data_IF_666458505097
#
_entry.id   IF_666458505097
#
_cell.length_a   1.000
_cell.length_b   1.000
_cell.length_c   1.000
_cell.angle_alpha   90.00
_cell.angle_beta   90.00
_cell.angle_gamma   90.00
#
_symmetry.space_group_name_H-M   'P 1'
#
loop_
_entity.id
_entity.type
_entity.pdbx_description
1 polymer ?
#
# COMPACT_ATOMS: atom_id res chain seq x y z
N UNK A 1 29.43 -7.42 18.51
CA UNK A 1 29.43 -7.79 16.94
C UNK A 1 28.45 -6.77 16.68
N UNK A 2 27.95 -6.25 15.43
CA UNK A 2 27.11 -5.92 15.02
C UNK A 2 26.08 -6.98 14.27
N UNK A 3 25.40 -7.26 14.77
CA UNK A 3 24.28 -8.52 14.58
C UNK A 3 23.63 -7.92 13.00
N UNK A 4 24.33 -8.26 11.80
CA UNK A 4 24.21 -8.20 10.78
C UNK A 4 22.91 -8.71 10.45
N UNK A 5 22.15 -8.63 8.94
CA UNK A 5 21.48 -9.23 8.74
C UNK A 5 21.57 -10.72 8.70
N UNK A 6 21.25 -12.35 9.46
CA UNK A 6 22.07 -13.01 9.89
C UNK A 6 22.03 -14.12 8.29
N UNK A 7 20.60 -13.39 8.09
CA UNK A 7 20.23 -14.63 6.50
C UNK A 7 20.04 -13.95 5.38
N UNK A 8 20.46 -12.61 5.34
CA UNK A 8 20.80 -12.06 3.93
C UNK A 8 19.38 -11.86 3.54
N UNK A 9 18.31 -11.44 4.04
CA UNK A 9 16.36 -11.19 3.58
C UNK A 9 16.89 -10.06 3.32
N UNK A 10 16.25 -9.75 1.89
CA UNK A 10 15.75 -8.22 1.43
C UNK A 10 14.16 -7.79 2.09
N UNK A 11 13.94 -8.47 1.91
CA UNK A 11 11.99 -8.05 1.79
C UNK A 11 11.04 -9.77 2.35
N UNK A 12 10.27 -8.77 2.72
CA UNK A 12 8.67 -10.15 2.96
C UNK A 12 8.70 -10.42 1.21
N UNK A 13 8.29 -11.84 1.13
CA UNK A 13 8.23 -12.07 -0.10
C UNK A 13 6.58 -12.35 -0.70
N UNK A 14 5.90 -12.98 0.57
CA UNK A 14 4.16 -13.23 0.50
C UNK A 14 4.02 -13.73 1.70
N UNK A 15 2.81 -13.60 1.45
CA UNK A 15 1.94 -14.25 2.57
C UNK A 15 1.15 -15.46 2.31
N UNK A 16 0.74 -16.48 3.23
CA UNK A 16 -0.46 -17.22 2.92
C UNK A 16 -1.28 -17.29 3.35
N UNK A 17 -2.82 -17.70 2.42
CA UNK A 17 -4.11 -17.71 3.31
C UNK A 17 -4.57 -18.89 3.07
N UNK A 18 -5.42 -19.74 3.85
CA UNK A 18 -5.85 -21.07 3.81
C UNK A 18 -7.54 -20.18 3.73
N UNK A 19 -8.22 -20.63 2.67
CA UNK A 19 -9.35 -20.38 2.13
C UNK A 19 -10.35 -21.19 2.22
N UNK A 20 -11.72 -21.10 2.36
CA UNK A 20 -12.83 -21.62 1.92
C UNK A 20 -13.46 -22.21 0.51
N UNK A 21 -13.24 -20.53 -0.09
CA UNK A 21 -13.67 -20.74 -1.81
C UNK A 21 -12.36 -19.38 -1.86
N UNK A 22 -11.64 -19.90 -3.09
CA UNK A 22 -10.58 -19.69 -3.92
C UNK A 22 -10.83 -18.30 -4.63
N UNK A 23 -12.70 -18.65 -5.19
CA UNK A 23 -13.37 -17.44 -6.23
C UNK A 23 -13.51 -16.34 -5.15
N UNK A 24 -14.00 -16.48 -4.08
CA UNK A 24 -14.70 -15.33 -3.15
C UNK A 24 -13.52 -14.74 -2.34
N UNK A 25 -12.04 -15.46 -2.38
CA UNK A 25 -11.10 -14.70 -1.55
C UNK A 25 -10.32 -14.01 -2.64
N UNK A 26 -10.34 -14.62 -4.25
CA UNK A 26 -9.41 -13.88 -5.31
C UNK A 26 -10.17 -12.65 -5.58
N UNK A 27 -11.42 -12.58 -5.70
CA UNK A 27 -12.71 -11.47 -5.58
C UNK A 27 -12.77 -10.40 -4.64
N UNK A 28 -12.47 -10.76 -3.42
CA UNK A 28 -11.87 -9.83 -2.30
C UNK A 28 -10.57 -9.19 -2.65
N UNK A 29 -9.58 -9.89 -2.85
CA UNK A 29 -8.15 -9.10 -2.70
C UNK A 29 -7.75 -8.17 -3.99
N UNK A 30 -8.45 -8.84 -4.94
CA UNK A 30 -8.86 -8.43 -6.63
C UNK A 30 -9.41 -6.91 -6.20
N UNK A 31 -10.63 -6.85 -5.83
CA UNK A 31 -11.90 -6.03 -5.51
C UNK A 31 -11.89 -4.99 -4.70
N UNK A 32 -11.21 -5.35 -3.57
CA UNK A 32 -11.03 -4.85 -2.68
C UNK A 32 -9.56 -4.03 -1.93
N UNK A 33 -8.86 -5.05 -1.95
CA UNK A 33 -7.26 -4.50 -2.07
C UNK A 33 -6.67 -4.22 -3.48
N UNK A 34 -7.47 -4.28 -4.33
CA UNK A 34 -6.31 -3.67 -5.52
C UNK A 34 -5.45 -4.84 -5.74
N UNK A 35 -5.31 -6.17 -5.39
CA UNK A 35 -4.81 -6.86 -6.01
C UNK A 35 -4.62 -7.79 -7.25
N UNK A 36 -3.61 -8.05 -8.22
CA UNK A 36 -3.31 -8.46 -9.38
C UNK A 36 -3.42 -10.17 -9.55
N UNK A 37 -4.42 -11.04 -10.21
CA UNK A 37 -3.91 -12.58 -9.96
C UNK A 37 -2.44 -12.74 -11.06
N UNK A 38 -1.47 -13.23 -10.57
CA UNK A 38 -0.02 -13.95 -11.77
C UNK A 38 -0.11 -15.20 -12.22
N UNK A 39 0.68 -15.26 -12.94
CA UNK A 39 1.10 -16.76 -13.37
C UNK A 39 1.11 -17.83 -12.32
N UNK A 40 0.54 -19.00 -12.06
CA UNK A 40 0.55 -19.88 -10.91
C UNK A 40 2.15 -20.80 -11.84
N UNK A 41 2.66 -21.16 -10.95
CA UNK A 41 3.77 -22.89 -11.14
C UNK A 41 2.69 -23.86 -11.55
N UNK A 42 3.20 -24.82 -12.81
CA UNK A 42 2.19 -25.94 -13.11
C UNK A 42 2.32 -26.87 -11.81
N UNK A 43 3.51 -27.37 -11.63
CA UNK A 43 3.96 -28.23 -10.17
C UNK A 43 3.24 -28.25 -9.07
N UNK A 44 2.27 -27.54 -8.84
CA UNK A 44 1.22 -27.55 -7.91
C UNK A 44 -0.22 -28.80 -7.64
N UNK A 45 -0.53 -29.14 -6.98
CA UNK A 45 -1.10 -30.34 -6.86
C UNK A 45 -2.83 -30.06 -6.12
N UNK A 46 -2.62 -28.74 -5.34
CA UNK A 46 -4.08 -28.42 -4.94
C UNK A 46 -4.05 -27.37 -5.88
N UNK A 47 -5.75 -27.06 -5.55
CA UNK A 47 -6.51 -25.28 -5.42
C UNK A 47 -5.80 -24.09 -5.03
N UNK A 48 -5.58 -23.54 -5.93
CA UNK A 48 -5.05 -22.58 -4.94
C UNK A 48 -4.49 -20.78 -6.64
N UNK A 49 -4.51 -19.56 -5.97
CA UNK A 49 -4.08 -18.66 -6.90
C UNK A 49 -2.87 -18.07 -6.08
N UNK A 50 -2.22 -17.05 -6.97
CA UNK A 50 -1.38 -16.47 -6.48
C UNK A 50 -1.82 -14.89 -7.13
N UNK A 51 -1.52 -13.47 -6.09
CA UNK A 51 -1.42 -12.32 -6.25
C UNK A 51 -0.54 -11.57 -5.99
N UNK A 52 -0.38 -10.44 -6.43
CA UNK A 52 0.75 -9.74 -6.29
C UNK A 52 0.13 -8.32 -6.57
N UNK A 53 0.64 -7.27 -5.76
CA UNK A 53 1.18 -5.74 -5.23
C UNK A 53 1.36 -5.39 -4.04
N UNK A 54 1.63 -4.24 -4.26
CA UNK A 54 2.36 -3.31 -3.20
C UNK A 54 3.58 -4.10 -3.01
N UNK A 55 4.42 -4.81 -3.84
CA UNK A 55 5.53 -5.49 -3.42
C UNK A 55 5.51 -6.56 -2.79
N UNK A 56 4.23 -7.19 -2.63
CA UNK A 56 4.47 -8.49 -2.07
C UNK A 56 3.03 -9.21 -2.91
N UNK A 57 3.33 -10.74 -2.60
CA UNK A 57 2.51 -11.91 -2.85
C UNK A 57 1.44 -12.22 -1.54
N UNK A 58 0.22 -12.98 -2.32
CA UNK A 58 -0.80 -13.63 -1.78
C UNK A 58 -1.12 -15.11 -1.99
N UNK A 59 -0.32 -15.60 -1.60
CA UNK A 59 -0.68 -16.99 -1.83
C UNK A 59 -2.09 -17.22 -1.03
N UNK A 60 -2.79 -17.83 -2.19
CA UNK A 60 -4.02 -18.10 -1.77
C UNK A 60 -4.24 -20.10 -2.02
N UNK A 61 -4.68 -20.57 -0.68
CA UNK A 61 -4.86 -22.16 -0.64
C UNK A 61 -6.03 -22.59 -0.32
N UNK A 62 -7.02 -22.92 -1.20
CA UNK A 62 -8.13 -23.51 -1.02
C UNK A 62 -7.94 -24.77 -0.30
N UNK A 63 -8.81 -24.76 1.20
CA UNK A 63 -9.10 -25.82 1.54
C UNK A 63 -9.94 -26.94 1.35
N UNK A 64 -9.51 -28.22 1.51
CA UNK A 64 -10.00 -29.29 1.07
C UNK A 64 -11.37 -29.85 2.41
N UNK A 65 -11.15 -29.12 3.59
CA UNK A 65 -12.11 -28.92 4.45
C UNK A 65 -12.33 -27.55 4.72
N UNK A 66 -13.24 -27.13 4.24
CA UNK A 66 -13.53 -25.33 4.23
C UNK A 66 -14.33 -25.51 5.37
N UNK A 67 -14.92 -26.36 6.59
CA UNK A 67 -15.63 -25.95 7.56
C UNK A 67 -14.51 -25.98 9.00
N UNK A 68 -13.32 -26.66 8.26
CA UNK A 68 -12.43 -26.78 9.48
C UNK A 68 -11.92 -25.33 9.57
N UNK A 69 -11.88 -24.10 8.10
CA UNK A 69 -11.63 -22.88 8.73
C UNK A 69 -12.09 -22.23 9.50
N UNK A 70 -11.47 -21.55 10.25
CA UNK A 70 -11.97 -21.16 11.40
C UNK A 70 -12.57 -19.33 11.10
N UNK A 71 -13.49 -19.30 11.01
CA UNK A 71 -14.20 -17.89 10.50
C UNK A 71 -14.24 -16.84 11.96
N UNK A 72 -13.22 -16.30 12.28
CA UNK A 72 -13.66 -15.17 13.44
C UNK A 72 -14.28 -14.38 12.72
N UNK A 73 -15.47 -13.63 13.49
CA UNK A 73 -16.36 -12.85 13.32
C UNK A 73 -16.21 -11.63 14.17
N UNK A 74 -15.37 -11.40 15.66
CA UNK A 74 -15.34 -10.41 16.23
C UNK A 74 -13.80 -9.79 15.56
N UNK A 75 -14.34 -8.34 15.35
CA UNK A 75 -13.27 -7.21 15.05
C UNK A 75 -12.46 -7.04 16.37
N UNK A 76 -11.15 -7.57 16.17
CA UNK A 76 -10.11 -7.46 17.38
C UNK A 76 -8.76 -7.31 16.97
N UNK A 77 -8.78 -5.73 17.47
CA UNK A 77 -7.38 -5.05 17.18
C UNK A 77 -6.10 -5.72 17.36
N UNK A 78 -6.14 -6.55 18.19
CA UNK A 78 -5.08 -7.57 18.93
C UNK A 78 -4.91 -8.55 18.06
N UNK A 79 -5.35 -9.10 17.41
CA UNK A 79 -5.34 -10.51 16.57
C UNK A 79 -4.41 -10.56 15.51
N UNK A 80 -3.33 -11.71 14.63
CA UNK A 80 -2.50 -11.36 13.68
C UNK A 80 -3.15 -11.12 12.63
N UNK A 81 -2.83 -9.94 12.43
CA UNK A 81 -3.15 -9.20 10.79
C UNK A 81 -1.84 -8.89 10.28
N UNK A 82 -1.93 -8.65 8.94
CA UNK A 82 -1.39 -8.00 7.30
C UNK A 82 -1.54 -6.39 7.63
N UNK A 83 -0.78 -5.50 7.05
CA UNK A 83 -1.14 -4.14 7.73
C UNK A 83 -1.06 -3.54 6.24
N UNK A 84 -1.17 -2.70 5.48
CA UNK A 84 -1.31 -1.90 4.60
C UNK A 84 -1.14 -0.54 5.02
N UNK A 85 -0.42 0.39 4.19
CA UNK A 85 -0.39 1.78 4.21
C UNK A 85 -1.57 2.47 3.23
N UNK A 86 -2.02 3.56 3.88
CA UNK A 86 -2.98 4.03 3.24
C UNK A 86 -2.61 5.51 2.80
N UNK A 87 -2.95 6.03 1.50
CA UNK A 87 -2.93 7.47 1.43
C UNK A 87 -3.54 8.68 2.07
N UNK A 88 -5.11 8.17 2.07
CA UNK A 88 -6.12 8.75 2.80
C UNK A 88 -7.38 7.75 3.24
N UNK A 89 -7.16 7.93 4.84
CA UNK A 89 -7.82 6.77 5.65
C UNK A 89 -9.25 7.44 5.50
N UNK A 90 -9.55 8.55 5.05
CA UNK A 90 -11.30 8.78 4.85
C UNK A 90 -11.62 8.55 3.80
N UNK A 91 -10.56 8.13 2.95
CA UNK A 91 -11.21 7.53 1.20
C UNK A 91 -11.28 5.98 1.34
N UNK A 92 -10.62 5.61 2.41
CA UNK A 92 -10.75 3.88 2.19
C UNK A 92 -11.51 4.04 3.41
N UNK A 93 -12.41 4.79 4.35
CA UNK A 93 -13.26 4.57 5.27
C UNK A 93 -14.58 4.62 4.67
N UNK A 94 -14.84 5.60 3.62
CA UNK A 94 -15.82 5.97 3.21
C UNK A 94 -16.33 4.85 2.06
N UNK A 95 -15.03 4.03 1.38
CA UNK A 95 -15.10 2.83 0.52
C UNK A 95 -15.61 1.47 1.15
N UNK A 96 -15.27 1.46 2.49
CA UNK A 96 -16.11 0.45 3.13
C UNK A 96 -16.88 0.06 3.46
N UNK A 97 -17.40 1.72 4.04
CA UNK A 97 -19.05 1.73 4.09
C UNK A 97 -19.87 1.84 2.96
N UNK A 98 -19.72 1.93 1.69
CA UNK A 98 -19.88 1.92 0.22
C UNK A 98 -20.24 0.27 0.69
N UNK A 99 -19.47 -0.46 0.90
CA UNK A 99 -19.17 -1.48 0.20
C UNK A 99 -20.07 -2.83 1.63
N UNK A 100 -20.56 -1.85 2.51
CA UNK A 100 -21.07 -3.17 3.44
C UNK A 100 -20.31 -3.86 4.14
N UNK A 101 -18.59 -3.32 4.40
CA UNK A 101 -17.68 -4.21 4.89
C UNK A 101 -17.86 -3.59 6.56
N UNK A 102 -18.03 -4.26 7.27
CA UNK A 102 -17.84 -4.26 8.79
C UNK A 102 -16.10 -4.03 9.16
N UNK A 103 -16.05 -2.95 9.87
CA UNK A 103 -14.80 -2.33 10.35
C UNK A 103 -15.01 -1.63 11.34
N UNK A 104 -13.65 -2.05 12.42
CA UNK A 104 -13.41 -1.43 14.07
C UNK A 104 -12.22 0.25 13.43
N UNK A 105 -12.63 1.16 13.65
CA UNK A 105 -11.21 2.35 13.80
C UNK A 105 -11.27 2.19 15.02
N UNK A 106 -9.54 2.95 15.38
CA UNK A 106 -8.79 2.90 16.32
C UNK A 106 -7.70 4.41 16.07
N UNK A 107 -7.70 4.86 16.85
CA UNK A 107 -6.63 5.70 16.62
C UNK A 107 -5.62 5.96 17.72
N UNK A 108 -4.35 6.04 17.71
CA UNK A 108 -3.20 6.05 18.64
C UNK A 108 -2.45 7.56 18.16
N UNK A 109 -2.24 7.92 19.72
CA UNK A 109 -1.39 9.18 19.50
C UNK A 109 0.38 8.85 20.34
N UNK A 110 1.13 9.52 19.43
CA UNK A 110 2.44 9.35 20.17
C UNK A 110 3.13 10.29 19.52
N UNK A 111 4.02 11.05 20.63
CA UNK A 111 4.59 12.34 20.25
C UNK A 111 3.68 13.50 19.69
N UNK A 112 2.18 13.47 20.11
CA UNK A 112 1.62 14.73 19.40
C UNK A 112 0.77 14.23 17.74
N UNK A 113 1.37 13.46 17.41
CA UNK A 113 1.32 12.46 16.14
C UNK A 113 0.39 11.47 15.80
N UNK A 114 -1.20 11.84 15.41
CA UNK A 114 -2.13 10.89 15.49
C UNK A 114 -2.22 9.76 14.32
N UNK A 115 -1.87 8.24 14.16
CA UNK A 115 -1.85 7.16 13.89
C UNK A 115 -3.74 6.67 13.81
N UNK A 116 -4.39 6.75 12.89
CA UNK A 116 -5.30 5.75 12.45
C UNK A 116 -5.23 5.03 12.10
N UNK A 117 -6.29 3.92 12.75
CA UNK A 117 -6.27 2.30 11.80
C UNK A 117 -7.96 1.75 11.53
N UNK A 118 -7.96 0.99 10.70
CA UNK A 118 -9.29 0.47 10.31
C UNK A 118 -9.01 -1.14 10.24
N UNK A 119 -9.38 -2.09 10.98
CA UNK A 119 -9.53 -3.48 10.90
C UNK A 119 -10.47 -4.04 10.36
N UNK A 120 -10.62 -4.85 9.86
CA UNK A 120 -11.83 -5.11 8.76
C UNK A 120 -11.19 -6.91 8.87
N UNK A 121 -12.25 -8.07 8.52
CA UNK A 121 -11.78 -9.07 8.04
C UNK A 121 -11.88 -9.09 6.12
N UNK A 122 -11.19 -10.45 6.07
CA UNK A 122 -11.38 -11.05 4.64
C UNK A 122 -12.68 -11.71 4.24
N UNK A 123 -12.93 -12.64 3.44
CA UNK A 123 -14.29 -13.49 3.62
C UNK A 123 -14.01 -14.74 4.45
N UNK A 124 -12.83 -14.76 5.02
CA UNK A 124 -12.42 -16.18 5.99
C UNK A 124 -12.08 -16.26 7.13
N UNK A 125 -12.15 -14.79 7.89
CA UNK A 125 -11.79 -14.00 8.98
C UNK A 125 -10.86 -13.66 9.62
N UNK A 126 -9.82 -13.79 8.36
CA UNK A 126 -8.25 -13.15 8.45
C UNK A 126 -8.61 -11.29 8.70
N UNK A 127 -7.38 -11.03 9.33
CA UNK A 127 -7.48 -9.61 10.00
C UNK A 127 -6.79 -8.75 8.93
N UNK A 128 -7.31 -7.47 8.19
CA UNK A 128 -6.51 -6.60 7.75
C UNK A 128 -6.84 -5.27 8.34
N UNK A 129 -5.48 -5.01 8.24
CA UNK A 129 -5.52 -3.64 9.22
C UNK A 129 -5.47 -2.58 7.83
N UNK A 130 -5.67 -1.53 8.01
CA UNK A 130 -5.90 0.13 6.69
C UNK A 130 -4.33 0.80 8.58
N UNK A 131 -3.30 1.20 7.72
CA UNK A 131 -2.73 2.37 9.06
C UNK A 131 -2.32 3.51 7.95
N UNK A 132 -1.87 4.65 8.35
CA UNK A 132 -1.30 5.79 7.75
C UNK A 132 0.09 5.92 8.97
N UNK A 133 0.75 4.63 9.50
CA UNK A 133 1.98 4.48 10.20
C UNK A 133 2.91 5.22 9.87
N UNK A 134 3.54 5.36 8.76
CA UNK A 134 4.55 5.99 7.75
C UNK A 134 5.24 7.99 7.97
N UNK A 135 4.26 8.28 9.30
CA UNK A 135 4.04 9.76 9.80
C UNK A 135 4.83 9.27 10.94
N UNK A 136 5.08 7.77 11.75
CA UNK A 136 5.62 7.90 12.97
C UNK A 136 7.42 7.85 12.20
N UNK A 137 8.15 8.13 13.49
CA UNK A 137 9.71 7.81 13.14
C UNK A 137 9.97 6.39 13.29
N UNK A 138 10.53 5.77 12.94
CA UNK A 138 10.92 4.48 13.38
C UNK A 138 12.66 4.59 14.13
N UNK A 139 12.31 4.36 15.08
CA UNK A 139 13.35 4.66 16.06
C UNK A 139 13.98 2.97 16.84
N UNK A 140 14.99 2.60 16.67
CA UNK A 140 15.09 1.15 16.95
C UNK A 140 15.24 1.23 18.79
N UNK A 141 14.83 0.58 19.12
CA UNK A 141 15.21 0.55 20.66
C UNK A 141 16.51 0.19 21.22
N UNK A 142 17.11 0.12 20.29
CA UNK A 142 18.96 -0.54 20.87
C UNK A 142 19.83 0.73 20.52
N UNK A 143 19.14 2.24 20.29
CA UNK A 143 20.34 2.88 19.46
C UNK A 143 20.94 3.12 18.47
N UNK A 144 21.40 1.70 17.77
CA UNK A 144 21.66 1.88 16.95
C UNK A 144 21.10 1.99 15.22
N UNK A 145 20.75 2.91 14.71
CA UNK A 145 20.76 3.48 13.48
C UNK A 145 21.19 2.58 12.77
N UNK A 146 21.02 1.19 12.28
CA UNK A 146 21.05 0.14 11.16
C UNK A 146 21.00 1.30 9.83
N UNK A 147 21.90 1.02 8.95
CA UNK A 147 21.61 1.72 7.07
C UNK A 147 20.51 0.80 6.98
N UNK A 148 19.07 1.47 6.61
CA UNK A 148 18.05 1.14 6.18
C UNK A 148 18.36 1.78 4.60
N UNK A 149 17.38 1.05 3.95
CA UNK A 149 17.48 1.85 2.41
C UNK A 149 16.24 2.80 2.39
N UNK A 150 17.16 4.16 2.09
CA UNK A 150 16.38 4.70 1.24
C UNK A 150 14.99 5.79 0.97
N UNK A 151 14.09 4.83 2.32
CA UNK A 151 12.52 5.63 2.16
C UNK A 151 11.94 6.28 3.51
N UNK A 152 13.19 6.29 4.56
CA UNK A 152 12.81 6.68 6.04
C UNK A 152 13.51 7.55 6.12
N UNK A 153 12.50 9.04 6.07
CA UNK A 153 12.93 9.79 6.48
C UNK A 153 13.04 10.39 8.01
N UNK A 154 14.29 9.81 8.49
CA UNK A 154 14.91 9.82 9.69
C UNK A 154 14.89 11.73 9.85
N UNK A 155 14.03 11.97 10.61
CA UNK A 155 14.02 13.96 11.09
C UNK A 155 14.85 13.92 12.37
N UNK A 156 15.87 14.42 12.54
CA UNK A 156 16.92 14.84 13.77
C UNK A 156 15.79 14.99 14.95
N UNK A 157 16.23 14.34 15.98
CA UNK A 157 15.67 14.22 17.58
C UNK A 157 16.01 15.23 18.25
N UNK A 158 16.15 16.83 17.37
CA UNK A 158 16.07 17.88 18.13
C UNK A 158 16.20 19.79 17.81
N UNK A 159 14.28 19.66 17.59
CA UNK A 159 14.00 20.71 17.07
C UNK A 159 12.01 21.16 18.26
N UNK A 160 11.80 20.40 19.46
CA UNK A 160 11.34 20.61 19.90
C UNK A 160 11.60 21.17 21.02
N UNK A 161 12.23 22.60 21.05
CA UNK A 161 12.59 23.29 22.19
C UNK A 161 11.98 24.98 21.34
N UNK A 162 11.05 25.61 22.22
CA UNK A 162 10.85 27.49 21.74
C UNK A 162 10.37 27.53 20.88
N UNK A 163 9.31 28.23 20.71
CA UNK A 163 9.05 29.81 20.42
C UNK A 163 7.76 30.05 20.98
N UNK A 164 7.67 30.94 21.76
CA UNK A 164 6.63 31.75 22.87
C UNK A 164 5.69 32.57 21.54
N UNK A 165 4.46 32.42 21.85
CA UNK A 165 3.63 33.17 21.07
C UNK A 165 3.77 34.96 21.26
N UNK A 166 4.29 35.94 20.27
CA UNK A 166 3.81 36.89 20.03
C UNK A 166 3.04 37.17 19.48
N UNK A 167 1.58 38.16 19.23
CA UNK A 167 0.65 38.13 17.85
C UNK A 167 0.27 39.45 17.76
N UNK A 168 1.04 40.38 16.87
CA UNK A 168 0.80 41.32 16.59
C UNK A 168 0.58 41.96 15.16
N UNK A 169 -0.28 42.05 14.22
CA UNK A 169 -0.94 42.81 13.59
C UNK A 169 -0.22 43.11 11.97
N UNK A 170 -1.10 42.75 10.95
CA UNK A 170 -1.36 43.69 9.74
C UNK A 170 -0.53 44.26 8.70
N UNK A 171 -0.98 43.87 7.54
CA UNK A 171 -0.70 44.46 6.11
C UNK A 171 -0.17 43.42 4.45
N UNK A 172 -1.41 43.96 4.48
CA UNK A 172 -1.83 43.26 2.94
C UNK A 172 -1.39 43.23 1.38
N UNK A 173 -0.72 42.43 0.52
CA UNK A 173 -1.32 43.09 -1.15
C UNK A 173 -1.20 41.51 -1.36
N UNK A 174 -2.28 41.33 -2.54
CA UNK A 174 -2.90 40.78 -3.28
C UNK A 174 -2.07 40.52 -4.92
N UNK A 175 -1.83 39.48 -4.96
CA UNK A 175 -1.70 39.27 -6.36
C UNK A 175 -1.99 37.90 -7.01
N UNK A 176 -3.26 37.61 -7.68
CA UNK A 176 -4.14 36.70 -8.40
C UNK A 176 -3.03 35.84 -9.52
N UNK A 177 -2.67 34.69 -9.40
CA UNK A 177 -1.94 34.08 -10.86
C UNK A 177 -3.22 33.02 -11.20
N UNK A 178 -4.41 33.27 -11.88
CA UNK A 178 -4.83 32.18 -12.76
C UNK A 178 -4.30 31.50 -13.35
N UNK A 179 -3.38 30.40 -13.82
CA UNK A 179 -2.99 30.04 -15.18
C UNK A 179 -3.73 28.25 -14.93
N UNK A 180 -5.13 27.63 -16.17
CA UNK A 180 -5.36 26.72 -16.39
C UNK A 180 -4.95 25.68 -16.94
N UNK A 181 -5.48 24.69 -16.83
CA UNK A 181 -5.32 23.15 -17.55
C UNK A 181 -3.88 22.89 -18.23
N UNK A 182 -3.40 21.39 -18.41
CA UNK A 182 -4.10 20.47 -18.52
C UNK A 182 -3.32 19.48 -18.36
N UNK A 183 -4.23 17.97 -18.63
CA UNK A 183 -3.15 16.65 -19.25
C UNK A 183 -2.50 16.19 -19.41
N UNK A 184 -2.09 14.79 -18.59
CA UNK A 184 -1.45 13.89 -18.87
C UNK A 184 -1.69 12.78 -17.61
N UNK A 185 -2.20 11.97 -18.86
CA UNK A 185 -2.12 10.23 -18.91
C UNK A 185 -0.57 9.97 -19.36
N UNK A 186 0.42 10.01 -18.43
CA UNK A 186 1.71 9.67 -18.80
C UNK A 186 2.20 8.76 -17.80
N UNK A 187 2.17 8.17 -17.06
CA UNK A 187 2.77 7.16 -15.84
C UNK A 187 2.68 5.73 -16.20
N UNK A 188 2.44 5.10 -17.21
CA UNK A 188 2.52 3.74 -17.55
C UNK A 188 3.57 3.00 -18.51
N UNK A 189 4.29 4.03 -18.82
CA UNK A 189 5.31 3.82 -19.65
C UNK A 189 6.89 3.45 -19.24
N UNK A 190 7.18 3.97 -18.17
CA UNK A 190 8.39 4.12 -17.96
C UNK A 190 8.82 2.46 -17.21
N UNK A 191 8.14 2.02 -16.79
CA UNK A 191 8.07 0.58 -15.60
C UNK A 191 8.49 -0.89 -16.53
N UNK A 192 8.66 -0.66 -17.98
CA UNK A 192 8.98 -2.21 -18.75
C UNK A 192 9.92 -1.83 -19.56
N UNK A 193 10.60 -0.49 -19.61
CA UNK A 193 11.94 -0.37 -20.55
C UNK A 193 13.18 -0.72 -19.88
N UNK A 194 13.44 -1.28 -18.34
CA UNK A 194 14.56 -1.47 -18.34
C UNK A 194 15.19 -3.32 -18.18
N UNK A 195 13.83 -3.97 -18.79
CA UNK A 195 14.21 -5.26 -18.97
C UNK A 195 14.74 -5.97 -20.39
N UNK A 196 14.94 -5.14 -21.52
CA UNK A 196 15.17 -5.28 -22.67
C UNK A 196 16.61 -4.96 -23.07
N UNK A 197 16.75 -3.61 -22.61
CA UNK A 197 18.06 -2.91 -23.07
C UNK A 197 18.00 -2.35 -24.88
N UNK A 198 16.82 -1.46 -24.89
CA UNK A 198 16.24 -1.29 -26.23
C UNK A 198 17.03 0.40 -25.90
N UNK A 199 17.31 1.15 -26.12
CA UNK A 199 17.30 2.43 -26.76
C UNK A 199 16.37 3.09 -27.33
N UNK A 200 15.25 3.99 -27.01
CA UNK A 200 14.67 4.53 -27.81
C UNK A 200 14.87 5.86 -28.47
N UNK A 201 15.02 6.21 -29.75
CA UNK A 201 15.45 7.50 -30.86
C UNK A 201 14.27 7.86 -30.83
N UNK A 202 13.90 8.72 -30.13
CA UNK A 202 13.04 10.41 -30.16
C UNK A 202 13.30 10.48 -31.58
N UNK A 203 13.51 10.26 -32.98
CA UNK A 203 13.49 11.25 -33.78
C UNK A 203 12.30 10.63 -35.01
N UNK A 204 11.78 10.00 -35.03
CA UNK A 204 11.03 9.29 -36.34
C UNK A 204 9.97 9.10 -36.36
N UNK A 205 9.06 9.51 -35.69
CA UNK A 205 7.48 10.11 -35.19
C UNK A 205 6.41 11.08 -35.84
N UNK A 206 7.02 11.74 -36.83
CA UNK A 206 5.83 12.92 -36.97
C UNK A 206 5.94 12.03 -38.58
N UNK A 207 5.69 11.55 -39.12
CA UNK A 207 4.60 10.59 -40.61
C UNK A 207 3.96 9.91 -40.65
N UNK A 208 3.05 9.47 -39.07
CA UNK A 208 2.46 8.60 -39.81
C UNK A 208 0.88 8.53 -38.93
N UNK A 209 0.44 9.84 -38.98
CA UNK A 209 -1.06 10.70 -38.54
C UNK A 209 -1.43 11.64 -39.66
N UNK A 210 -1.48 11.14 -40.76
CA UNK A 210 -2.38 12.00 -42.35
C UNK A 210 -3.11 10.74 -43.18
N UNK A 211 -3.34 9.88 -43.14
CA UNK A 211 -4.51 9.57 -44.21
C UNK A 211 -5.51 8.61 -43.13
N UNK A 212 -6.46 9.64 -42.89
CA UNK A 212 -8.15 8.74 -42.66
C UNK A 212 -9.03 9.64 -42.20
N UNK A 213 -8.94 10.17 -43.91
CA UNK A 213 -10.33 11.68 -44.13
C UNK A 213 -10.21 11.27 -45.93
N UNK A 214 -11.52 11.17 -46.31
CA UNK A 214 -12.12 10.61 -47.75
C UNK A 214 -11.96 9.60 -48.07
N UNK A 215 -13.58 9.20 -48.57
CA UNK A 215 -14.20 8.11 -49.52
C UNK A 215 -13.63 6.75 -49.06
#
# INVERSE_FOLDING_TARGET
MKAGNPLNLTSLNHVSFLCRSLQESVDFYTKILGFVPIKRPQDFDFDGAWLYNYGIGIHLIQSENPDKVLKKTEINPKDHHISFQCENMGAVEKKLKEMGIEYRRQRVEEYGIHVDQLFFHDPDGFMIEICNCDILPVIPITGEMGLWSSRIRALPLQAAVTNTTENSKIGGCGCQVVIGASCSSLRWCFQLGCLLGIRYDQTRTSKMLKTREQS
#
